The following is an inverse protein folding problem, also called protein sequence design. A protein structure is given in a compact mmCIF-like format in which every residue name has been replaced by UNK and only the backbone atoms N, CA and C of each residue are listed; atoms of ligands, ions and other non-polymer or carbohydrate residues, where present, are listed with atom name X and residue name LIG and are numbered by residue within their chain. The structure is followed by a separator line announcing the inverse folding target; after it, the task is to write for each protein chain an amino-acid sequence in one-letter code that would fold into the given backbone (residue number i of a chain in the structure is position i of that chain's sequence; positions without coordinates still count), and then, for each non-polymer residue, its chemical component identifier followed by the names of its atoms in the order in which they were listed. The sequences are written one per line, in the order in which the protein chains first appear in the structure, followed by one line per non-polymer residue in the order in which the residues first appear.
data_IF_746855864990
#
_entry.id   IF_746855864990
#
_cell.length_a   1.000
_cell.length_b   1.000
_cell.length_c   1.000
_cell.angle_alpha   90.00
_cell.angle_beta   90.00
_cell.angle_gamma   90.00
#
_symmetry.space_group_name_H-M   'P 1'
#
loop_
_entity.id
_entity.type
_entity.pdbx_description
1 polymer ?
#
# COMPACT_ATOMS: atom_id res chain seq x y z
N UNK A 1 15.77 -26.13 -48.53
CA UNK A 1 15.42 -27.45 -48.19
C UNK A 1 15.94 -27.25 -46.48
N UNK A 2 14.65 -26.92 -46.10
CA UNK A 2 13.47 -27.34 -45.37
C UNK A 2 13.48 -28.84 -44.63
N UNK A 3 12.24 -29.09 -43.44
CA UNK A 3 12.36 -30.06 -43.32
C UNK A 3 12.91 -29.67 -41.35
N UNK A 4 12.04 -29.29 -40.40
CA UNK A 4 10.76 -30.13 -39.91
C UNK A 4 10.87 -30.84 -38.46
N UNK A 5 10.41 -30.97 -37.23
CA UNK A 5 9.73 -31.34 -36.60
C UNK A 5 9.98 -31.43 -34.79
N UNK A 6 9.55 -30.43 -34.36
CA UNK A 6 8.10 -30.05 -34.00
C UNK A 6 8.34 -31.24 -32.84
N UNK A 7 7.54 -30.60 -31.25
CA UNK A 7 6.66 -31.19 -30.42
C UNK A 7 7.05 -30.26 -28.64
N UNK A 8 5.94 -30.03 -27.80
CA UNK A 8 4.81 -29.74 -27.92
C UNK A 8 4.31 -29.01 -26.52
N UNK A 9 3.49 -28.02 -26.62
CA UNK A 9 2.37 -27.70 -25.50
C UNK A 9 2.47 -28.10 -24.65
N UNK A 10 2.02 -27.20 -23.29
CA UNK A 10 1.44 -27.44 -21.89
C UNK A 10 1.35 -26.01 -21.46
N UNK A 11 0.68 -25.24 -20.55
CA UNK A 11 -1.00 -26.00 -20.98
C UNK A 11 -1.51 -24.52 -20.24
N UNK A 12 -2.56 -24.15 -21.02
CA UNK A 12 -3.78 -22.93 -20.29
C UNK A 12 -4.19 -23.43 -18.89
N UNK A 13 -4.52 -22.36 -17.85
CA UNK A 13 -5.47 -23.26 -17.16
C UNK A 13 -6.71 -22.64 -17.59
N UNK A 14 -7.58 -23.39 -17.71
CA UNK A 14 -8.97 -22.96 -17.81
C UNK A 14 -9.48 -22.58 -16.48
N UNK A 15 -10.23 -21.60 -16.16
CA UNK A 15 -11.29 -21.53 -15.82
C UNK A 15 -12.43 -22.33 -15.86
N UNK A 16 -12.93 -22.70 -14.52
CA UNK A 16 -14.22 -23.40 -14.73
C UNK A 16 -15.42 -22.97 -14.47
N UNK A 17 -16.41 -22.53 -15.42
CA UNK A 17 -17.22 -21.43 -15.33
C UNK A 17 -18.24 -22.60 -14.81
N UNK A 18 -18.61 -22.67 -13.27
CA UNK A 18 -19.75 -22.83 -12.83
C UNK A 18 -21.05 -22.13 -13.59
N UNK A 19 -22.09 -22.93 -14.07
CA UNK A 19 -23.19 -22.75 -14.66
C UNK A 19 -24.39 -23.28 -13.52
N UNK A 20 -25.13 -21.66 -12.41
CA UNK A 20 -26.26 -22.56 -11.61
C UNK A 20 -27.24 -21.74 -12.52
N UNK A 21 -28.38 -22.24 -12.77
CA UNK A 21 -29.33 -22.07 -12.77
C UNK A 21 -30.60 -21.72 -11.63
N UNK A 22 -31.12 -20.47 -11.48
CA UNK A 22 -32.32 -20.31 -10.74
C UNK A 22 -33.51 -19.74 -11.27
N UNK A 23 -34.52 -20.37 -11.48
CA UNK A 23 -35.80 -19.55 -12.23
C UNK A 23 -36.73 -18.58 -11.11
N UNK A 24 -36.86 -17.90 -11.94
CA UNK A 24 -38.19 -17.08 -11.77
C UNK A 24 -38.83 -16.31 -10.18
N UNK A 25 -38.66 -15.23 -10.21
CA UNK A 25 -40.27 -14.69 -9.85
C UNK A 25 -39.84 -13.05 -10.41
N UNK A 26 -40.68 -12.83 -11.42
CA UNK A 26 -41.10 -11.87 -11.65
C UNK A 26 -41.93 -10.87 -11.10
N UNK A 27 -41.42 -9.49 -10.58
CA UNK A 27 -42.63 -8.56 -10.51
C UNK A 27 -41.47 -7.53 -9.99
N UNK A 28 -40.61 -6.03 -10.62
CA UNK A 28 -41.22 -4.96 -10.48
C UNK A 28 -40.29 -3.97 -11.39
N UNK A 29 -40.75 -3.11 -12.38
CA UNK A 29 -40.36 -2.74 -13.31
C UNK A 29 -39.84 -1.11 -12.34
N UNK A 30 -38.69 -0.62 -11.80
CA UNK A 30 -38.39 0.44 -11.28
C UNK A 30 -37.45 0.73 -12.26
N UNK A 31 -36.99 1.79 -13.27
CA UNK A 31 -36.03 2.30 -13.52
C UNK A 31 -35.16 3.19 -12.78
N UNK A 32 -34.33 2.30 -12.47
CA UNK A 32 -32.74 3.12 -11.57
C UNK A 32 -31.65 1.74 -11.58
N UNK A 33 -30.70 1.81 -12.09
CA UNK A 33 -29.72 0.68 -12.24
C UNK A 33 -29.64 -0.39 -10.55
N UNK A 34 -29.79 -1.61 -10.92
CA UNK A 34 -29.63 -2.26 -9.63
C UNK A 34 -28.56 -1.92 -8.88
N UNK A 35 -28.12 -1.48 -7.85
CA UNK A 35 -27.03 -1.25 -7.46
C UNK A 35 -26.07 -2.81 -7.36
N UNK A 36 -24.90 -2.52 -7.54
CA UNK A 36 -23.93 -3.89 -7.52
C UNK A 36 -24.13 -4.59 -5.67
N UNK A 37 -24.22 -5.78 -6.01
CA UNK A 37 -23.93 -6.42 -4.55
C UNK A 37 -22.74 -6.56 -4.20
N UNK A 38 -22.28 -6.79 -2.46
CA UNK A 38 -21.05 -7.01 -1.88
C UNK A 38 -20.64 -7.79 -1.97
N UNK A 39 -19.24 -8.11 -2.29
CA UNK A 39 -18.38 -9.31 -2.38
C UNK A 39 -18.05 -9.72 -1.10
N UNK A 40 -18.64 -11.27 -0.73
CA UNK A 40 -17.80 -11.82 0.62
C UNK A 40 -16.28 -11.62 0.76
N UNK A 41 -15.61 -11.65 1.54
CA UNK A 41 -14.13 -11.78 2.37
C UNK A 41 -13.53 -12.91 1.99
N UNK A 42 -12.03 -12.77 1.25
CA UNK A 42 -11.28 -13.90 1.11
C UNK A 42 -11.72 -14.46 2.17
N UNK A 43 -10.98 -15.83 2.02
CA UNK A 43 -10.94 -16.82 3.35
C UNK A 43 -9.31 -16.62 3.75
N UNK A 44 -8.64 -16.93 4.74
CA UNK A 44 -7.56 -16.61 5.06
C UNK A 44 -6.63 -17.44 4.89
N UNK A 45 -5.60 -17.38 4.59
CA UNK A 45 -4.96 -18.83 3.98
C UNK A 45 -4.59 -19.91 5.49
N UNK A 46 -4.91 -20.82 5.61
CA UNK A 46 -4.51 -22.25 6.40
C UNK A 46 -2.88 -21.66 6.64
N UNK A 47 -2.16 -22.05 5.65
CA UNK A 47 -0.58 -21.39 5.93
C UNK A 47 -0.11 -19.45 6.01
N UNK A 48 0.27 -19.35 6.67
CA UNK A 48 0.99 -17.97 5.62
C UNK A 48 2.54 -18.26 5.41
N UNK A 49 2.42 -17.56 4.24
CA UNK A 49 4.04 -17.38 3.71
C UNK A 49 4.14 -16.45 2.64
N UNK A 50 5.49 -15.54 2.01
CA UNK A 50 5.19 -14.29 0.87
C UNK A 50 4.04 -14.25 0.07
N UNK A 51 4.07 -15.94 -0.66
CA UNK A 51 3.42 -15.76 -1.92
C UNK A 51 1.52 -15.72 -1.29
N UNK A 52 1.10 -16.96 -0.35
CA UNK A 52 0.35 -16.66 0.28
C UNK A 52 -0.20 -15.48 0.75
N UNK A 53 0.17 -14.85 1.31
CA UNK A 53 -0.15 -13.54 2.03
C UNK A 53 -0.09 -12.47 1.12
N UNK A 54 0.63 -12.54 -0.18
CA UNK A 54 0.53 -11.27 -1.30
C UNK A 54 -0.49 -11.63 -1.88
N UNK A 55 -0.84 -12.66 -2.03
CA UNK A 55 -2.34 -13.53 -2.85
C UNK A 55 -3.39 -13.10 -1.88
N UNK A 56 -3.58 -13.24 -0.51
CA UNK A 56 -4.46 -13.09 -0.38
C UNK A 56 -4.84 -11.65 0.35
N UNK A 57 -3.58 -10.82 0.53
CA UNK A 57 -3.80 -9.70 0.68
C UNK A 57 -4.27 -8.75 -0.97
N UNK A 58 -3.89 -9.05 -1.73
CA UNK A 58 -4.65 -8.44 -3.41
C UNK A 58 -5.47 -9.11 -3.22
N UNK A 59 -6.65 -10.27 -3.14
CA UNK A 59 -8.14 -10.30 -3.27
C UNK A 59 -8.89 -9.58 -2.30
N UNK A 60 -8.01 -9.23 -0.54
CA UNK A 60 -8.64 -8.52 0.38
C UNK A 60 -8.73 -7.14 -0.07
N UNK A 61 -7.88 -6.64 -0.75
CA UNK A 61 -8.17 -5.23 -1.54
C UNK A 61 -9.07 -5.19 -2.54
N UNK A 62 -8.77 -6.18 -3.57
CA UNK A 62 -9.71 -6.11 -4.40
C UNK A 62 -11.39 -5.99 -3.51
N UNK A 63 -11.84 -6.61 -3.12
CA UNK A 63 -13.05 -6.88 -2.21
C UNK A 63 -13.47 -5.74 -1.23
N UNK A 64 -12.51 -5.30 -0.61
CA UNK A 64 -12.40 -3.80 0.13
C UNK A 64 -13.15 -2.93 -1.13
N UNK A 65 -11.96 -2.56 -2.03
CA UNK A 65 -12.30 -1.50 -3.05
C UNK A 65 -13.84 -1.72 -3.77
N UNK A 66 -14.16 -3.12 -4.15
CA UNK A 66 -15.09 -3.08 -4.64
C UNK A 66 -16.70 -3.50 -3.75
N UNK A 67 -16.30 -3.49 -2.32
CA UNK A 67 -17.61 -3.68 -1.34
C UNK A 67 -18.04 -1.71 -1.03
N UNK A 68 -16.64 -1.23 -1.18
CA UNK A 68 -16.42 -0.22 -0.83
C UNK A 68 -17.61 1.18 -1.57
N UNK A 69 -17.11 0.59 -2.93
CA UNK A 69 -18.51 1.35 -3.80
C UNK A 69 -19.59 0.99 -4.35
N UNK A 70 -19.56 -0.35 -4.25
CA UNK A 70 -20.93 -0.92 -3.72
C UNK A 70 -22.05 -0.49 -2.92
N UNK A 71 -21.51 -0.16 -1.82
CA UNK A 71 -22.06 -0.09 -0.63
C UNK A 71 -22.57 1.80 -0.74
N UNK A 72 -21.47 2.14 -1.42
CA UNK A 72 -21.91 3.52 -2.12
C UNK A 72 -22.61 4.08 -3.58
N UNK A 73 -23.51 3.18 -3.74
CA UNK A 73 -24.54 2.99 -4.48
C UNK A 73 -23.91 2.88 -6.09
N UNK A 74 -22.79 2.35 -6.25
CA UNK A 74 -22.34 1.89 -7.56
C UNK A 74 -23.20 0.44 -8.15
N UNK A 75 -23.60 1.14 -9.70
CA UNK A 75 -24.16 0.02 -10.79
C UNK A 75 -23.44 -0.45 -11.52
N UNK A 76 -22.24 -0.51 -11.37
CA UNK A 76 -21.24 -1.29 -11.67
C UNK A 76 -19.84 -1.04 -11.27
N UNK A 77 -18.96 -2.01 -10.98
CA UNK A 77 -17.51 -2.00 -10.58
C UNK A 77 -16.58 -3.23 -10.69
N UNK A 78 -15.36 -2.53 -11.73
CA UNK A 78 -14.82 -3.67 -12.10
C UNK A 78 -13.11 -3.07 -11.28
N UNK A 79 -12.65 -3.64 -10.72
CA UNK A 79 -11.17 -3.48 -9.70
C UNK A 79 -10.68 -4.72 -9.78
N UNK A 80 -9.13 -4.30 -9.98
CA UNK A 80 -8.03 -5.48 -10.00
C UNK A 80 -7.09 -4.37 -8.63
N UNK A 81 -6.70 -5.80 -7.97
CA UNK A 81 -5.65 -5.16 -6.95
C UNK A 81 -3.91 -6.51 -7.17
N UNK A 82 -3.16 -5.88 -6.97
CA UNK A 82 -1.87 -6.03 -6.80
C UNK A 82 -1.40 -6.48 -5.42
N UNK A 83 -0.48 -6.73 -4.80
CA UNK A 83 -0.03 -7.05 -3.21
C UNK A 83 1.95 -7.35 -3.59
N UNK A 84 2.10 -6.82 -3.18
CA UNK A 84 3.80 -7.62 -3.08
C UNK A 84 3.69 -7.78 -1.25
N UNK A 85 4.58 -8.75 -0.88
CA UNK A 85 5.22 -9.20 0.20
C UNK A 85 6.48 -7.97 0.35
N UNK A 86 6.08 -7.77 1.89
CA UNK A 86 7.08 -6.20 2.42
C UNK A 86 8.44 -7.68 3.32
N UNK A 87 7.71 -7.95 4.05
CA UNK A 87 8.73 -8.44 5.51
C UNK A 87 7.76 -9.57 6.77
N UNK A 88 8.34 -10.06 6.89
CA UNK A 88 7.60 -10.80 8.47
C UNK A 88 8.35 -10.10 9.84
N UNK A 89 7.60 -9.75 10.52
CA UNK A 89 7.85 -8.94 11.62
C UNK A 89 7.06 -9.23 13.15
N UNK A 90 7.46 -9.26 14.05
CA UNK A 90 6.49 -9.50 15.17
C UNK A 90 5.14 -10.45 15.38
N UNK A 91 5.70 -11.75 14.96
CA UNK A 91 4.34 -12.25 14.61
C UNK A 91 3.58 -11.98 13.52
N UNK A 92 3.98 -11.42 12.47
CA UNK A 92 3.29 -10.99 11.27
C UNK A 92 3.66 -10.50 10.23
N UNK A 93 3.01 -10.99 8.89
CA UNK A 93 3.55 -10.65 8.00
C UNK A 93 2.91 -9.47 7.10
N UNK A 94 3.83 -8.61 6.40
CA UNK A 94 3.60 -7.22 6.09
C UNK A 94 3.43 -7.11 4.66
N UNK A 95 2.42 -6.23 3.76
CA UNK A 95 2.74 -6.30 2.58
C UNK A 95 1.58 -5.16 2.16
N UNK A 96 2.37 -4.82 1.16
CA UNK A 96 1.62 -3.44 0.80
C UNK A 96 0.60 -3.99 -1.06
N UNK A 97 -0.16 -3.06 -0.59
CA UNK A 97 -1.77 -3.58 -1.94
C UNK A 97 -1.55 -2.07 -2.38
N UNK A 98 -2.25 -2.50 -4.10
CA UNK A 98 -2.45 -0.94 -4.83
C UNK A 98 -3.72 -1.80 -5.65
N UNK A 99 -4.97 -0.91 -6.04
CA UNK A 99 -5.94 -1.48 -6.55
C UNK A 99 -6.21 -0.17 -7.89
N UNK A 100 -6.63 -0.89 -8.91
CA UNK A 100 -7.50 0.33 -9.70
C UNK A 100 -8.29 -0.14 -10.42
N UNK A 101 -8.96 0.55 -11.18
CA UNK A 101 -10.48 -0.05 -12.14
C UNK A 101 -11.36 1.40 -12.33
N UNK A 102 -12.39 0.95 -12.38
CA UNK A 102 -13.39 1.70 -12.75
C UNK A 102 -14.78 1.37 -12.02
N UNK A 103 -15.77 2.58 -11.82
CA UNK A 103 -16.86 2.50 -11.06
C UNK A 103 -17.76 3.63 -11.82
N UNK A 104 -19.37 2.93 -11.82
CA UNK A 104 -20.70 4.00 -12.29
C UNK A 104 -20.96 3.75 -11.25
N UNK A 105 -21.99 5.05 -11.56
CA UNK A 105 -22.82 5.56 -10.77
C UNK A 105 -23.99 5.36 -11.53
N UNK A 106 -25.02 5.60 -10.84
CA UNK A 106 -26.55 5.52 -11.34
C UNK A 106 -26.50 7.02 -12.29
N UNK A 107 -26.62 6.94 -13.94
CA UNK A 107 -25.71 7.73 -14.69
C UNK A 107 -24.40 7.69 -15.77
N UNK A 108 -24.64 7.40 -16.74
CA UNK A 108 -23.62 7.05 -18.11
C UNK A 108 -22.73 7.21 -17.77
N UNK A 109 -22.30 7.47 -16.77
CA UNK A 109 -20.69 8.15 -16.37
C UNK A 109 -19.75 7.39 -16.06
N UNK A 110 -18.56 6.60 -16.46
CA UNK A 110 -17.67 5.70 -15.45
C UNK A 110 -16.53 6.45 -14.93
N UNK A 111 -16.26 6.32 -14.13
CA UNK A 111 -15.19 7.05 -13.22
C UNK A 111 -13.87 5.78 -13.14
N UNK A 112 -12.94 6.70 -13.53
CA UNK A 112 -11.62 5.48 -13.06
C UNK A 112 -11.29 5.48 -11.54
N UNK A 113 -11.03 4.92 -10.74
CA UNK A 113 -10.49 4.60 -9.41
C UNK A 113 -9.10 4.09 -9.42
N UNK A 114 -8.53 4.50 -8.70
CA UNK A 114 -6.71 3.97 -8.43
C UNK A 114 -6.66 4.22 -6.95
N UNK A 115 -5.65 3.32 -6.15
CA UNK A 115 -5.50 3.79 -4.82
C UNK A 115 -3.60 3.92 -5.17
N UNK A 116 -3.46 4.75 -3.69
CA UNK A 116 -1.87 4.78 -3.62
C UNK A 116 -1.39 3.06 -2.87
N UNK A 117 -0.30 2.71 -2.96
CA UNK A 117 -0.15 1.37 -1.95
C UNK A 117 -0.39 2.37 -0.82
N UNK A 118 -1.12 0.71 -0.01
CA UNK A 118 -1.67 0.62 0.97
C UNK A 118 -1.18 -0.31 1.96
N UNK A 119 -0.32 -0.15 3.20
CA UNK A 119 0.14 -1.38 3.94
C UNK A 119 -0.96 -2.30 5.10
N UNK A 120 -0.80 -3.50 4.65
CA UNK A 120 -1.64 -4.21 5.33
C UNK A 120 -0.52 -5.34 6.67
N UNK A 121 -0.64 -5.53 7.64
CA UNK A 121 -0.65 -6.97 8.46
C UNK A 121 -1.39 -8.18 8.34
N UNK A 122 -1.07 -8.90 8.08
CA UNK A 122 -1.81 -10.44 8.33
C UNK A 122 -0.97 -11.33 9.32
N UNK A 123 -1.45 -11.84 10.22
CA UNK A 123 -1.75 -12.73 11.59
C UNK A 123 -2.11 -13.78 11.43
N UNK A 124 -2.33 -14.93 11.86
CA UNK A 124 -2.92 -15.66 12.14
C UNK A 124 -4.50 -15.82 12.35
N UNK A 125 -4.53 -14.56 13.54
CA UNK A 125 -5.89 -14.27 14.54
C UNK A 125 -6.25 -13.37 12.97
N UNK A 126 -5.64 -12.08 12.72
CA UNK A 126 -6.05 -10.49 11.87
C UNK A 126 -5.97 -10.26 11.01
N UNK A 127 -6.53 -9.94 9.83
CA UNK A 127 -5.98 -8.95 8.63
C UNK A 127 -6.70 -7.36 9.23
N UNK A 128 -5.26 -6.48 9.17
CA UNK A 128 -5.46 -5.09 9.16
C UNK A 128 -4.78 -4.43 8.08
N UNK A 129 -5.75 -3.83 7.72
CA UNK A 129 -5.49 -2.32 6.76
C UNK A 129 -5.48 -1.44 7.25
N UNK A 130 -4.36 -0.98 6.96
CA UNK A 130 -3.84 0.34 7.65
C UNK A 130 -3.98 2.18 6.85
N UNK A 131 -5.23 2.35 6.96
CA UNK A 131 -5.07 3.64 6.68
C UNK A 131 -3.65 4.12 6.22
N UNK A 132 -3.46 5.20 5.93
CA UNK A 132 -1.96 5.98 5.15
C UNK A 132 -2.56 7.67 5.21
N UNK A 133 -2.26 8.31 6.52
CA UNK A 133 -2.13 9.81 6.09
C UNK A 133 -0.49 9.85 5.19
N UNK A 134 -0.88 11.17 4.38
CA UNK A 134 0.39 10.89 3.64
C UNK A 134 0.61 12.68 3.74
N UNK A 135 2.01 13.04 4.63
CA UNK A 135 2.37 14.14 4.11
C UNK A 135 3.52 14.51 3.57
N UNK A 136 3.56 15.67 2.62
CA UNK A 136 4.62 16.13 2.17
C UNK A 136 5.53 17.24 2.70
N UNK A 137 6.65 16.61 2.78
CA UNK A 137 7.74 17.73 4.10
C UNK A 137 8.47 18.40 3.53
N UNK A 138 8.77 17.98 2.02
CA UNK A 138 9.95 19.04 1.14
C UNK A 138 11.34 18.88 1.90
N UNK A 139 11.88 19.20 1.11
CA UNK A 139 13.48 19.56 1.74
C UNK A 139 13.69 21.33 1.21
N UNK A 140 13.33 21.32 2.92
CA UNK A 140 13.33 23.29 3.10
C UNK A 140 14.95 23.87 2.60
N UNK A 141 15.53 23.63 1.08
CA UNK A 141 16.42 24.24 0.40
C UNK A 141 15.64 24.92 -0.83
N UNK A 142 14.83 25.70 -0.82
CA UNK A 142 14.47 26.83 -1.94
C UNK A 142 14.25 28.13 -1.32
N UNK A 143 15.10 28.46 -0.34
CA UNK A 143 15.15 30.02 -0.34
C UNK A 143 15.74 30.63 -1.13
N UNK A 144 14.88 31.28 -2.19
CA UNK A 144 16.13 32.00 -3.17
C UNK A 144 15.43 31.78 -4.38
N UNK A 145 14.24 32.35 -4.96
CA UNK A 145 14.46 32.23 -6.47
C UNK A 145 12.89 32.41 -6.81
N UNK A 146 12.59 33.82 -7.08
CA UNK A 146 11.29 34.05 -7.28
C UNK A 146 11.35 33.93 -9.11
N UNK A 147 10.72 32.72 -9.38
CA UNK A 147 10.57 32.48 -11.04
C UNK A 147 10.30 30.91 -11.01
N UNK A 148 8.42 31.04 -11.64
CA UNK A 148 8.54 30.18 -12.70
C UNK A 148 7.45 28.77 -12.09
N UNK A 149 6.43 28.98 -11.79
CA UNK A 149 5.55 27.61 -11.79
C UNK A 149 5.16 26.80 -13.31
N UNK A 150 6.24 26.51 -12.98
CA UNK A 150 6.25 24.81 -14.03
C UNK A 150 7.05 24.68 -13.88
N UNK A 151 7.68 23.99 -12.70
CA UNK A 151 8.66 22.51 -13.10
C UNK A 151 8.38 21.46 -13.05
N UNK A 152 8.97 20.90 -13.51
CA UNK A 152 8.73 19.48 -13.20
C UNK A 152 9.09 18.91 -11.72
N UNK A 153 7.74 18.31 -11.34
CA UNK A 153 7.91 17.45 -10.34
C UNK A 153 9.11 16.69 -9.89
N UNK A 154 10.22 17.17 -9.59
CA UNK A 154 11.05 16.05 -9.08
C UNK A 154 11.46 15.47 -8.00
N UNK A 155 10.49 14.15 -8.77
CA UNK A 155 10.26 12.86 -7.82
C UNK A 155 11.02 12.68 -6.77
N UNK A 156 10.94 13.15 -5.19
CA UNK A 156 12.36 12.96 -4.47
C UNK A 156 11.81 11.70 -3.91
N UNK A 157 12.68 10.50 -4.28
CA UNK A 157 13.08 9.55 -3.64
C UNK A 157 12.93 8.90 -2.26
N UNK A 158 13.45 9.46 -1.38
CA UNK A 158 13.18 9.61 0.33
C UNK A 158 11.94 9.32 0.59
N UNK A 159 10.76 8.55 0.67
CA UNK A 159 10.00 8.47 1.62
C UNK A 159 9.88 7.55 2.71
N UNK A 160 9.48 7.85 4.07
CA UNK A 160 9.25 6.71 4.81
C UNK A 160 8.26 6.53 5.51
N UNK A 161 7.17 5.99 5.58
CA UNK A 161 6.54 5.36 5.92
C UNK A 161 6.05 4.78 7.88
N UNK A 162 5.64 4.93 8.79
CA UNK A 162 5.39 5.21 10.14
C UNK A 162 4.02 4.25 10.13
N UNK A 163 4.32 2.79 10.62
CA UNK A 163 3.06 2.00 10.45
C UNK A 163 2.84 1.75 12.24
N UNK A 164 1.50 1.96 13.04
CA UNK A 164 1.27 1.85 13.93
C UNK A 164 0.47 0.66 14.08
N UNK A 165 0.58 -0.39 14.04
CA UNK A 165 -0.23 -1.76 14.36
C UNK A 165 -0.66 -2.14 15.90
N UNK A 166 -0.46 -1.27 16.70
CA UNK A 166 -1.32 -1.17 17.99
C UNK A 166 -2.33 -0.26 17.85
N UNK A 167 -3.32 -0.62 19.23
CA UNK A 167 -4.70 -0.26 19.13
C UNK A 167 -4.57 1.21 19.88
N UNK A 168 -3.66 1.94 20.00
CA UNK A 168 -3.16 3.49 20.47
C UNK A 168 -2.58 3.96 19.79
N UNK A 169 -2.62 5.46 19.98
CA UNK A 169 -1.90 6.44 19.47
C UNK A 169 -0.69 6.03 19.56
N UNK A 170 0.41 6.85 19.14
CA UNK A 170 2.22 6.98 19.67
C UNK A 170 2.80 7.82 18.68
N UNK A 171 3.38 8.63 19.57
CA UNK A 171 4.51 9.16 19.06
C UNK A 171 5.80 9.02 18.25
N UNK A 172 6.48 9.12 17.43
CA UNK A 172 7.43 8.56 17.06
C UNK A 172 8.37 9.79 16.25
N UNK A 173 9.65 9.74 16.95
CA UNK A 173 10.51 10.98 16.62
C UNK A 173 11.16 11.00 15.47
N UNK A 174 11.45 10.67 14.35
CA UNK A 174 12.28 10.33 12.90
C UNK A 174 12.80 11.56 12.84
N UNK A 175 14.43 10.63 12.50
CA UNK A 175 15.70 11.94 11.73
C UNK A 175 16.07 11.12 10.68
N UNK A 176 16.38 12.19 9.80
CA UNK A 176 17.11 11.24 8.23
C UNK A 176 18.10 12.15 8.12
N UNK A 177 19.33 11.22 7.81
CA UNK A 177 20.08 11.74 7.76
C UNK A 177 21.12 11.55 6.84
N UNK A 178 21.44 13.02 5.94
CA UNK A 178 22.39 12.26 4.54
C UNK A 178 23.87 11.71 5.01
N UNK A 179 24.27 10.43 4.67
CA UNK A 179 25.93 9.88 5.44
C UNK A 179 26.70 10.56 4.64
N UNK A 180 26.96 11.22 3.18
CA UNK A 180 28.17 11.51 2.63
C UNK A 180 28.42 12.57 3.73
N UNK A 181 27.31 13.68 4.21
CA UNK A 181 28.12 14.87 4.76
C UNK A 181 27.55 15.10 6.10
N UNK A 182 26.77 14.40 6.67
CA UNK A 182 26.14 14.30 7.88
C UNK A 182 25.04 14.80 8.20
N UNK A 183 24.11 15.86 6.83
CA UNK A 183 23.38 16.86 6.98
C UNK A 183 22.45 15.95 7.44
N UNK A 184 21.23 16.64 7.99
CA UNK A 184 20.04 16.58 9.06
C UNK A 184 19.02 16.68 7.94
N UNK A 185 18.40 15.99 7.27
CA UNK A 185 17.09 16.68 5.77
C UNK A 185 15.68 16.77 6.47
N UNK A 186 15.94 15.79 7.66
CA UNK A 186 14.69 15.96 8.20
C UNK A 186 14.67 15.29 9.55
N UNK A 187 13.82 16.02 10.82
CA UNK A 187 13.89 15.99 12.08
C UNK A 187 12.57 16.26 12.99
N UNK A 188 11.88 15.75 13.18
CA UNK A 188 10.32 15.73 13.65
C UNK A 188 9.84 14.76 14.52
N UNK A 189 8.78 14.91 15.41
CA UNK A 189 7.90 14.00 15.75
C UNK A 189 6.69 13.87 15.05
N UNK A 190 5.94 12.75 15.23
CA UNK A 190 4.68 12.45 14.76
C UNK A 190 3.80 11.48 15.24
N UNK A 191 3.13 11.95 15.65
CA UNK A 191 1.79 10.93 16.45
C UNK A 191 0.64 10.33 15.48
N UNK A 192 0.95 8.75 15.72
CA UNK A 192 0.56 8.01 14.40
C UNK A 192 -0.41 7.29 15.33
N UNK A 193 -2.03 7.41 14.53
CA UNK A 193 -2.87 6.85 15.22
C UNK A 193 -2.99 5.39 15.42
N UNK A 194 -3.13 4.76 16.59
CA UNK A 194 -3.73 3.11 16.26
C UNK A 194 -4.18 3.00 15.27
N UNK A 195 -3.56 1.55 14.62
CA UNK A 195 -4.23 1.30 13.64
C UNK A 195 -4.07 1.78 12.17
N UNK A 196 -3.00 2.67 12.07
CA UNK A 196 -2.76 3.65 10.97
C UNK A 196 -1.46 3.70 10.58
N UNK A 197 -0.85 4.00 9.79
CA UNK A 197 -0.01 4.61 9.03
C UNK A 197 0.13 6.20 8.64
N UNK A 198 1.61 6.19 8.46
CA UNK A 198 1.46 8.20 8.40
C UNK A 198 2.54 7.51 7.24
N UNK A 199 3.03 8.52 5.81
CA UNK A 199 3.87 8.73 4.85
C UNK A 199 4.43 10.23 4.84
N UNK A 200 5.85 9.98 5.19
CA UNK A 200 6.45 11.47 5.18
C UNK A 200 6.92 11.07 3.16
N UNK A 201 6.57 12.42 2.70
CA UNK A 201 7.14 12.08 1.66
C UNK A 201 7.91 13.11 1.23
N UNK A 202 8.91 13.25 -0.06
CA UNK A 202 9.69 14.49 -0.06
C UNK A 202 10.55 14.11 0.33
N UNK A 203 11.21 13.61 1.51
CA UNK A 203 12.41 14.03 2.45
C UNK A 203 13.87 14.33 1.77
N UNK A 204 13.87 13.85 0.60
CA UNK A 204 15.40 13.73 0.11
C UNK A 204 14.90 13.62 -1.92
N UNK A 205 15.60 14.57 -2.27
CA UNK A 205 15.50 14.46 -4.05
C UNK A 205 16.64 13.60 -4.71
N UNK A 206 17.84 14.03 -3.84
CA UNK A 206 19.25 13.07 -4.75
C UNK A 206 19.35 11.67 -4.20
N UNK A 207 19.77 11.46 -5.25
CA UNK A 207 20.66 9.73 -4.83
C UNK A 207 21.62 9.55 -3.45
N UNK A 208 21.68 8.84 -3.22
CA UNK A 208 22.90 8.57 -2.06
C UNK A 208 22.51 8.19 -1.09
N UNK A 209 23.42 7.82 0.03
CA UNK A 209 23.12 6.91 1.31
C UNK A 209 22.55 7.81 2.13
N UNK A 210 21.28 6.96 2.99
CA UNK A 210 21.01 7.92 3.85
C UNK A 210 20.49 7.19 5.17
N UNK A 211 20.59 7.85 6.26
CA UNK A 211 20.27 6.68 7.59
C UNK A 211 18.70 7.35 8.22
N UNK A 212 18.19 6.49 8.56
CA UNK A 212 16.76 6.77 9.14
C UNK A 212 16.96 6.36 10.72
N UNK A 213 16.26 7.10 11.34
CA UNK A 213 16.20 6.63 13.10
C UNK A 213 14.78 7.02 13.60
N UNK A 214 14.19 6.20 14.33
CA UNK A 214 12.81 6.49 14.38
C UNK A 214 12.69 6.48 16.12
N UNK A 215 12.26 7.29 16.74
CA UNK A 215 12.51 6.93 18.34
C UNK A 215 11.23 7.05 19.32
N UNK A 216 11.16 6.24 20.21
CA UNK A 216 9.51 6.93 21.16
C UNK A 216 10.17 6.52 22.47
N UNK A 217 9.27 7.36 23.29
CA UNK A 217 9.52 7.15 24.63
C UNK A 217 7.96 7.67 25.34
N UNK A 218 7.95 6.25 25.73
CA UNK A 218 6.61 6.23 26.43
C UNK A 218 6.68 5.12 27.83
N UNK A 219 6.31 5.75 28.65
CA UNK A 219 5.62 5.17 29.72
C UNK A 219 7.31 4.36 31.02
N UNK A 220 8.44 5.53 29.81
CA UNK A 220 9.84 5.36 30.62
C UNK A 220 10.35 4.35 30.00
N UNK A 221 9.72 3.27 29.04
CA UNK A 221 10.55 2.85 27.65
C UNK A 221 10.57 3.79 26.87
N UNK A 222 12.05 3.17 26.22
CA UNK A 222 12.42 4.07 24.83
C UNK A 222 12.96 2.97 24.07
N UNK A 223 12.43 2.98 23.12
CA UNK A 223 12.96 1.87 21.69
C UNK A 223 13.33 3.12 20.81
N UNK A 224 14.56 2.31 19.80
CA UNK A 224 14.76 3.35 18.61
C UNK A 224 15.06 1.89 17.80
N UNK A 225 14.69 2.64 16.44
CA UNK A 225 14.97 1.75 15.25
C UNK A 225 15.87 2.54 14.17
N UNK A 226 16.72 1.70 13.95
CA UNK A 226 17.79 2.67 13.08
C UNK A 226 18.40 1.83 11.39
N UNK A 227 18.12 2.26 10.23
CA UNK A 227 18.25 1.48 9.04
C UNK A 227 19.38 2.84 8.66
N UNK A 228 20.69 2.03 7.81
CA UNK A 228 20.91 2.61 6.54
C UNK A 228 20.36 2.18 5.37
N UNK A 229 19.96 3.19 4.02
CA UNK A 229 19.14 3.22 3.01
C UNK A 229 20.26 3.64 1.67
N UNK A 230 20.44 3.02 0.48
CA UNK A 230 20.87 3.23 -0.11
C UNK A 230 19.41 3.82 -1.15
N UNK A 231 19.83 4.89 -1.99
CA UNK A 231 18.48 4.86 -2.58
C UNK A 231 19.28 5.54 -4.53
N UNK A 232 18.78 4.75 -5.34
CA UNK A 232 19.39 4.92 -6.40
C UNK A 232 18.33 5.73 -7.40
N UNK A 233 18.81 5.84 -8.42
CA UNK A 233 18.23 7.13 -9.38
C UNK A 233 16.56 7.54 -9.36
N UNK A 234 16.16 6.28 -9.24
CA UNK A 234 14.46 6.15 -9.47
C UNK A 234 13.55 6.38 -8.77
N UNK A 235 12.20 7.03 -9.08
CA UNK A 235 11.40 7.09 -8.50
C UNK A 235 10.71 6.10 -7.82
N UNK A 236 10.40 5.84 -6.60
CA UNK A 236 9.88 5.04 -5.88
C UNK A 236 8.99 5.61 -4.75
N UNK A 237 7.93 4.78 -4.29
CA UNK A 237 6.92 5.48 -3.19
C UNK A 237 7.74 5.12 -1.76
N UNK A 238 7.11 4.88 -0.26
CA UNK A 238 7.90 4.67 0.85
C UNK A 238 8.57 3.80 0.51
N UNK A 239 10.48 4.22 0.96
CA UNK A 239 11.32 3.54 0.57
C UNK A 239 12.00 2.59 1.98
N UNK A 240 11.41 3.43 3.23
CA UNK A 240 11.80 3.06 4.34
C UNK A 240 10.58 2.70 5.15
N UNK A 241 10.09 1.40 6.26
CA UNK A 241 9.03 1.15 7.24
C UNK A 241 9.69 1.23 7.85
N UNK A 242 8.90 1.94 9.07
CA UNK A 242 9.02 1.88 10.86
C UNK A 242 7.42 1.47 11.06
N UNK A 243 8.21 0.01 11.63
CA UNK A 243 6.84 -0.45 12.35
C UNK A 243 6.85 -0.10 13.73
N UNK A 244 5.87 0.32 14.37
CA UNK A 244 5.36 0.39 15.95
C UNK A 244 4.50 -0.91 16.28
N UNK A 245 5.22 -1.43 17.02
CA UNK A 245 4.58 -2.35 17.81
C UNK A 245 4.29 -2.90 19.24
N UNK A 246 3.89 -3.72 19.92
CA UNK A 246 4.46 -3.78 21.23
C UNK A 246 5.61 -4.43 21.99
N UNK A 247 6.54 -4.67 20.98
CA UNK A 247 7.63 -4.85 20.87
C UNK A 247 8.84 -4.03 20.41
N UNK A 248 8.38 -2.48 20.62
CA UNK A 248 9.22 -1.60 19.93
C UNK A 248 9.07 -1.28 18.14
N UNK A 249 10.16 -0.88 18.00
CA UNK A 249 10.34 -0.83 16.63
C UNK A 249 11.02 -1.35 15.61
N UNK A 250 10.57 -1.85 14.79
CA UNK A 250 10.88 -2.30 13.22
C UNK A 250 11.45 -1.63 12.44
N UNK A 251 13.08 -1.14 12.21
CA UNK A 251 13.08 -0.56 10.43
C UNK A 251 13.48 -1.50 9.73
N UNK A 252 13.05 -1.40 8.42
CA UNK A 252 13.00 -1.99 7.35
C UNK A 252 12.95 -1.07 6.03
N UNK A 253 13.42 -1.54 4.42
CA UNK A 253 13.79 -1.11 3.44
C UNK A 253 12.50 -2.14 3.07
N UNK A 254 12.14 -1.13 2.44
CA UNK A 254 10.55 -1.39 1.52
C UNK A 254 10.77 -2.50 0.25
N UNK A 255 10.22 -2.96 -0.56
CA UNK A 255 10.32 -3.72 -1.74
C UNK A 255 10.07 -2.17 -2.47
N UNK A 256 10.68 -3.00 -4.19
CA UNK A 256 9.57 -1.84 -5.38
C UNK A 256 8.72 -2.71 -5.37
N UNK A 257 7.63 -1.57 -5.33
CA UNK A 257 6.25 -1.62 -5.50
C UNK A 257 6.03 -1.30 -7.10
N UNK A 258 5.84 -2.01 -8.04
CA UNK A 258 5.42 -1.92 -9.29
C UNK A 258 3.54 -1.76 -9.52
N UNK A 259 3.67 -0.45 -9.70
CA UNK A 259 2.25 0.39 -10.00
C UNK A 259 1.36 -0.41 -10.80
N UNK A 260 0.18 -0.82 -10.98
CA UNK A 260 -1.36 -0.83 -11.74
C UNK A 260 -1.34 -0.04 -12.94
#
# INVERSE_FOLDING_TARGET
MDRRGVLSTLGAVAAAGATASVGGCVERVGLGGSAVAEREPPDRPETLTPTTVAEYVAATEETYAHNHHARNGATAVSVTATATFDYEAVGGYHATAQHAGSVRADGDETAEVSSRPIPYRVTDDATLRLPVDREQVGSAAAEGGEGNAAADEVASPLGVRVANVLDRAREVSLRVTRQEDGETLFEAARTVDGRQAVELRGIAARPGSYRVVARFAEDGVTGEGRIDVELPHVDRGPNVDVLSSSRGFATRPLPRFEPI
#
